data_IF_226364926511
#
_entry.id   IF_226364926511
#
_cell.length_a   1.000
_cell.length_b   1.000
_cell.length_c   1.000
_cell.angle_alpha   90.00
_cell.angle_beta   90.00
_cell.angle_gamma   90.00
#
_symmetry.space_group_name_H-M   'P 1'
#
loop_
_entity.id
_entity.type
_entity.pdbx_description
1 polymer ?
#
# COMPACT_ATOMS: atom_id res chain seq x y z
N UNK A 1 -14.03 28.83 -27.71
CA UNK A 1 -14.57 27.37 -27.35
C UNK A 1 -14.04 26.64 -26.46
N UNK A 2 -11.88 26.80 -26.52
CA UNK A 2 -11.58 25.91 -25.59
C UNK A 2 -11.47 26.84 -24.31
N UNK A 3 -11.68 28.18 -24.11
CA UNK A 3 -12.14 29.47 -22.74
C UNK A 3 -13.19 28.48 -22.00
N UNK A 4 -14.26 28.17 -22.71
CA UNK A 4 -16.00 27.66 -21.68
C UNK A 4 -15.40 26.15 -21.61
N UNK A 5 -14.70 25.66 -22.33
CA UNK A 5 -14.45 23.83 -22.03
C UNK A 5 -13.66 24.19 -20.79
N UNK A 6 -12.88 25.01 -20.73
CA UNK A 6 -11.74 24.75 -19.89
C UNK A 6 -12.78 25.50 -18.25
N UNK A 7 -13.34 26.85 -18.57
CA UNK A 7 -14.41 26.89 -17.39
C UNK A 7 -15.17 26.30 -17.06
N UNK A 8 -15.75 25.28 -17.68
CA UNK A 8 -16.90 24.43 -16.96
C UNK A 8 -15.91 23.35 -16.25
N UNK A 9 -14.81 22.42 -17.31
CA UNK A 9 -13.75 21.91 -16.07
C UNK A 9 -13.37 21.93 -14.93
N UNK A 10 -12.95 23.37 -14.73
CA UNK A 10 -12.64 24.09 -13.65
C UNK A 10 -13.85 24.33 -12.60
N UNK A 11 -14.92 24.35 -12.99
CA UNK A 11 -16.33 24.68 -12.17
C UNK A 11 -16.94 23.11 -11.85
N UNK A 12 -16.46 22.23 -12.64
CA UNK A 12 -16.81 20.64 -12.25
C UNK A 12 -16.03 20.56 -11.24
N UNK A 13 -14.96 20.45 -11.34
CA UNK A 13 -14.02 20.25 -10.44
C UNK A 13 -14.25 21.20 -9.18
N UNK A 14 -14.59 22.19 -8.91
CA UNK A 14 -15.05 23.11 -7.73
C UNK A 14 -16.04 22.22 -6.93
N UNK A 15 -17.05 21.91 -7.57
CA UNK A 15 -18.77 21.45 -7.21
C UNK A 15 -18.54 19.97 -6.66
N UNK A 16 -17.28 19.05 -7.42
CA UNK A 16 -16.95 17.72 -6.59
C UNK A 16 -16.01 18.41 -5.27
N UNK A 17 -15.54 19.05 -5.34
CA UNK A 17 -14.73 19.59 -3.86
C UNK A 17 -16.04 19.69 -2.67
N UNK A 18 -16.61 19.60 -2.90
CA UNK A 18 -18.07 20.35 -1.66
C UNK A 18 -18.63 19.11 -0.75
N UNK A 19 -18.33 18.17 -1.56
CA UNK A 19 -19.23 16.80 -0.48
C UNK A 19 -18.47 16.10 0.20
N UNK A 20 -17.61 16.89 1.58
CA UNK A 20 -17.09 15.62 2.27
C UNK A 20 -17.70 14.21 2.24
N UNK A 21 -17.06 13.46 2.17
CA UNK A 21 -17.36 11.68 1.97
C UNK A 21 -17.68 11.12 3.35
N UNK A 22 -18.70 11.80 3.99
CA UNK A 22 -19.26 10.87 5.58
C UNK A 22 -19.78 9.89 5.03
N UNK A 23 -18.62 8.73 5.36
CA UNK A 23 -18.30 7.49 5.89
C UNK A 23 -17.22 6.77 6.02
N UNK A 24 -16.73 6.60 7.46
CA UNK A 24 -15.87 5.94 7.85
C UNK A 24 -15.59 4.41 7.07
N UNK A 25 -15.49 4.53 5.64
CA UNK A 25 -15.03 3.43 5.09
C UNK A 25 -13.46 3.18 5.95
N UNK A 26 -12.97 2.33 6.34
CA UNK A 26 -11.93 1.48 6.84
C UNK A 26 -10.62 2.33 5.23
N UNK A 27 -9.92 3.16 5.80
CA UNK A 27 -8.97 3.47 4.76
C UNK A 27 -8.09 2.14 4.32
N UNK A 28 -8.07 2.18 2.65
CA UNK A 28 -7.00 0.88 2.56
C UNK A 28 -6.15 0.91 3.06
N UNK A 29 -4.95 0.20 3.36
CA UNK A 29 -3.84 -0.13 4.02
C UNK A 29 -2.30 -0.07 2.66
N UNK A 30 -3.38 -0.66 1.56
CA UNK A 30 -2.28 -1.20 0.41
C UNK A 30 -3.44 -0.50 -1.07
N UNK A 31 -2.82 -0.87 -2.22
CA UNK A 31 -3.70 -1.15 -3.17
C UNK A 31 -3.33 -2.26 -3.80
N UNK A 32 -2.52 -2.91 -4.60
CA UNK A 32 -1.81 -3.99 -5.41
C UNK A 32 -0.84 -4.43 -4.44
N UNK A 33 0.41 -3.94 -4.49
CA UNK A 33 1.35 -4.44 -3.92
C UNK A 33 2.14 -3.01 -3.32
N UNK A 34 1.49 -1.83 -3.40
CA UNK A 34 1.86 -0.53 -3.20
C UNK A 34 1.02 0.14 -2.01
N UNK A 35 1.81 0.97 -1.15
CA UNK A 35 1.15 1.34 0.34
C UNK A 35 0.21 2.25 0.21
N UNK A 36 -0.66 2.64 0.89
CA UNK A 36 -0.99 4.12 0.62
C UNK A 36 -0.97 4.99 2.06
N UNK A 37 -1.45 6.11 2.34
CA UNK A 37 -1.47 6.60 3.87
C UNK A 37 -1.82 5.96 4.64
N UNK A 38 -3.36 4.83 4.24
CA UNK A 38 -4.39 4.14 5.28
C UNK A 38 -2.97 3.64 6.41
N UNK A 39 -3.93 3.44 7.39
CA UNK A 39 -3.76 2.57 9.25
C UNK A 39 -5.03 2.29 9.25
N UNK A 40 -5.16 0.90 10.09
CA UNK A 40 -5.85 0.43 10.80
C UNK A 40 -6.40 0.70 12.05
N UNK A 41 -7.43 1.54 11.87
CA UNK A 41 -8.40 1.75 13.59
C UNK A 41 -7.60 0.92 14.53
N UNK A 42 -7.92 1.57 15.97
CA UNK A 42 -7.43 1.24 17.28
C UNK A 42 -8.15 0.01 17.07
N UNK A 43 -6.98 -1.39 17.81
CA UNK A 43 -7.83 -2.37 18.04
C UNK A 43 -8.59 -3.45 16.74
N UNK A 44 -8.54 -2.70 15.69
CA UNK A 44 -8.55 -3.52 14.34
C UNK A 44 -7.71 -4.29 14.03
N UNK A 45 -7.60 -5.44 13.30
CA UNK A 45 -6.60 -6.10 12.55
C UNK A 45 -6.79 -6.41 11.64
N UNK A 46 -6.18 -7.06 10.73
CA UNK A 46 -5.74 -7.16 9.35
C UNK A 46 -4.91 -8.59 9.67
N UNK A 47 -5.97 -9.40 8.59
CA UNK A 47 -4.81 -10.82 8.58
C UNK A 47 -5.08 -11.02 6.46
N UNK A 48 -3.52 -10.99 6.39
CA UNK A 48 -3.64 -11.43 4.81
C UNK A 48 -2.79 -12.85 4.71
N UNK A 49 -3.18 -13.04 3.38
CA UNK A 49 -2.88 -14.55 2.78
C UNK A 49 -2.41 -14.43 1.45
N UNK A 50 -0.77 -14.17 0.84
CA UNK A 50 -0.67 -13.89 -0.66
C UNK A 50 -0.13 -15.36 -1.26
N UNK A 51 -0.93 -15.53 -2.16
CA UNK A 51 -0.09 -16.63 -3.10
C UNK A 51 0.96 -16.03 -4.68
N UNK A 52 2.27 -16.86 -4.04
CA UNK A 52 2.83 -16.64 -5.06
C UNK A 52 3.57 -17.45 -5.74
N UNK A 53 4.32 -17.79 -7.17
CA UNK A 53 4.92 -18.35 -7.64
C UNK A 53 5.55 -19.57 -6.79
N UNK A 54 5.96 -20.86 -7.88
CA UNK A 54 6.30 -22.03 -6.80
C UNK A 54 5.82 -22.42 -5.57
N UNK A 55 4.59 -22.37 -5.47
CA UNK A 55 3.41 -22.85 -4.76
C UNK A 55 3.81 -22.04 -3.25
N UNK A 56 4.20 -20.75 -3.29
CA UNK A 56 4.29 -20.05 -2.49
C UNK A 56 3.54 -19.63 -1.71
N UNK A 57 3.85 -19.18 -0.52
CA UNK A 57 2.49 -18.54 0.44
C UNK A 57 3.21 -17.80 1.51
N UNK A 58 2.60 -16.58 1.37
CA UNK A 58 3.42 -15.61 2.61
C UNK A 58 1.70 -15.17 3.55
N UNK A 59 1.78 -15.60 4.79
CA UNK A 59 0.61 -15.25 5.61
C UNK A 59 1.24 -13.94 6.77
N UNK A 60 0.50 -12.72 6.61
CA UNK A 60 0.89 -11.52 7.33
C UNK A 60 -0.63 -11.57 8.71
N UNK A 61 -0.16 -10.70 9.65
CA UNK A 61 -1.10 -9.94 10.51
C UNK A 61 -0.53 -8.94 11.30
N UNK A 62 -1.54 -7.99 10.86
CA UNK A 62 -1.68 -6.28 11.27
C UNK A 62 -2.29 -6.04 12.74
N UNK A 63 -2.00 -5.29 13.53
CA UNK A 63 -3.06 -4.62 14.55
C UNK A 63 -2.84 -3.01 14.48
N UNK A 64 -4.12 -2.60 14.74
CA UNK A 64 -4.05 -0.94 14.54
C UNK A 64 -3.46 -0.32 16.21
N UNK A 65 -2.70 0.02 17.13
CA UNK A 65 -2.20 -0.41 18.30
C UNK A 65 -2.41 1.80 18.43
N UNK A 66 -3.28 2.22 17.32
CA UNK A 66 -3.70 3.72 17.61
C UNK A 66 -4.29 3.89 15.95
N UNK A 67 -5.46 4.99 16.12
CA UNK A 67 -5.63 5.23 14.77
C UNK A 67 -4.30 6.03 14.04
N UNK A 68 -3.43 6.17 14.51
CA UNK A 68 -2.28 6.44 13.27
C UNK A 68 -0.89 5.51 13.40
N UNK A 69 -1.11 4.42 14.54
CA UNK A 69 0.05 3.74 14.57
C UNK A 69 -0.39 2.11 14.48
N UNK A 70 -0.02 1.58 13.46
CA UNK A 70 0.13 0.52 13.43
C UNK A 70 1.67 -0.73 13.37
N UNK A 71 1.30 -1.92 14.06
CA UNK A 71 2.34 -2.78 13.54
C UNK A 71 1.95 -4.12 12.97
N UNK A 72 2.52 -5.23 12.68
CA UNK A 72 2.62 -6.06 11.84
C UNK A 72 3.67 -6.98 12.14
N UNK A 73 3.31 -8.47 11.43
CA UNK A 73 4.48 -9.26 11.35
C UNK A 73 4.11 -10.40 10.17
N UNK A 74 5.17 -10.75 9.64
CA UNK A 74 4.56 -12.11 8.30
C UNK A 74 5.74 -12.86 8.38
N UNK A 75 4.89 -14.23 7.91
CA UNK A 75 5.76 -15.49 7.81
C UNK A 75 5.29 -16.21 6.65
N UNK A 76 6.20 -16.55 5.74
CA UNK A 76 6.28 -17.74 4.41
C UNK A 76 7.14 -18.68 4.22
N UNK A 77 7.30 -19.11 2.95
CA UNK A 77 8.22 -19.71 2.23
C UNK A 77 7.65 -20.11 0.92
N UNK A 78 8.31 -20.55 -0.09
CA UNK A 78 8.00 -21.49 -1.28
C UNK A 78 7.99 -23.01 -0.75
N UNK A 79 7.08 -23.54 -1.91
CA UNK A 79 6.92 -24.61 -2.02
C UNK A 79 5.73 -25.07 -0.42
N UNK A 80 5.12 -24.37 -0.37
CA UNK A 80 3.98 -24.62 0.74
C UNK A 80 2.93 -25.51 0.63
N UNK A 81 2.26 -25.07 -1.15
CA UNK A 81 1.55 -26.03 -2.44
C UNK A 81 2.42 -26.45 -2.98
N UNK A 82 2.77 -27.77 -2.66
CA UNK A 82 3.04 -28.55 -3.60
C UNK A 82 4.04 -29.95 -3.03
N UNK A 83 4.56 -30.24 -4.26
CA UNK A 83 5.35 -31.93 -3.78
C UNK A 83 6.99 -31.37 -3.40
N UNK A 84 7.83 -32.20 -2.21
CA UNK A 84 8.66 -32.33 -1.56
C UNK A 84 9.23 -31.17 -0.38
N UNK A 85 10.02 -30.38 -0.16
CA UNK A 85 10.52 -30.11 0.94
C UNK A 85 10.08 -28.49 0.74
N UNK A 86 9.28 -27.87 1.94
CA UNK A 86 8.85 -26.70 1.92
C UNK A 86 10.69 -25.87 2.18
N UNK A 87 10.63 -24.35 1.11
CA UNK A 87 11.23 -23.86 2.00
C UNK A 87 11.24 -21.94 2.66
N UNK A 88 11.21 -22.28 3.63
CA UNK A 88 10.74 -21.58 4.67
C UNK A 88 11.99 -20.24 4.69
N UNK A 89 11.04 -19.16 4.30
CA UNK A 89 12.02 -17.68 4.58
C UNK A 89 12.83 -17.15 5.84
N UNK A 90 13.52 -16.78 5.52
CA UNK A 90 14.40 -16.66 6.66
C UNK A 90 14.41 -16.53 7.86
N UNK A 91 13.50 -14.85 7.97
CA UNK A 91 12.96 -14.53 9.19
C UNK A 91 11.83 -14.28 8.82
N UNK A 92 11.22 -13.86 10.18
CA UNK A 92 9.80 -13.35 10.04
C UNK A 92 9.62 -11.94 9.63
N UNK A 93 9.27 -11.51 8.70
CA UNK A 93 8.95 -10.10 8.11
C UNK A 93 8.10 -8.90 9.61
N UNK A 94 8.34 -7.86 9.67
CA UNK A 94 7.63 -6.95 10.17
C UNK A 94 7.79 -5.35 9.36
N UNK A 95 6.29 -5.27 10.01
CA UNK A 95 5.34 -4.06 9.79
C UNK A 95 5.41 -2.91 10.68
N UNK A 96 5.75 -1.99 10.31
CA UNK A 96 5.42 -0.43 11.16
C UNK A 96 4.84 0.71 10.28
N UNK A 97 4.02 1.09 10.92
CA UNK A 97 3.61 2.90 9.88
C UNK A 97 3.25 3.28 10.89
N UNK A 98 3.50 4.51 10.65
CA UNK A 98 2.93 5.63 11.49
C UNK A 98 2.51 6.71 11.02
N UNK A 99 1.06 7.25 10.61
CA UNK A 99 0.27 8.32 9.82
C UNK A 99 0.77 9.91 10.79
N UNK A 100 1.60 10.06 10.01
CA UNK A 100 2.16 11.65 10.24
C UNK A 100 1.02 12.87 10.23
N UNK A 101 0.55 12.62 8.64
CA UNK A 101 -0.20 13.86 9.07
C UNK A 101 -1.73 13.48 8.23
N UNK A 102 -3.28 13.70 9.01
CA UNK A 102 -4.17 13.49 8.30
C UNK A 102 -4.69 14.04 7.00
N UNK A 103 -5.43 13.78 6.47
CA UNK A 103 -5.75 14.25 5.08
C UNK A 103 -6.63 15.39 5.43
N UNK A 104 -6.67 16.70 4.58
CA UNK A 104 -7.96 17.80 4.86
C UNK A 104 -8.11 18.44 3.26
N UNK A 105 -8.61 19.50 3.35
CA UNK A 105 -9.07 19.76 2.25
C UNK A 105 -8.09 20.55 1.30
N UNK A 106 -7.01 20.67 1.71
CA UNK A 106 -5.99 21.53 1.23
C UNK A 106 -4.61 20.33 0.98
N UNK A 107 -4.24 19.52 2.24
CA UNK A 107 -3.39 18.54 2.29
C UNK A 107 -3.71 17.03 2.32
N UNK A 108 -2.29 16.54 1.43
CA UNK A 108 -2.87 15.15 1.60
C UNK A 108 -2.33 14.40 3.08
N UNK A 109 -3.02 13.06 3.24
CA UNK A 109 -2.35 12.58 4.30
C UNK A 109 -0.96 12.03 4.25
N UNK A 110 0.01 11.84 5.47
CA UNK A 110 1.23 11.61 4.69
C UNK A 110 1.98 10.43 5.95
N UNK A 111 2.58 9.17 5.60
CA UNK A 111 2.41 8.48 6.47
C UNK A 111 3.95 7.75 6.17
N UNK A 112 4.95 7.42 6.98
CA UNK A 112 5.86 6.79 6.89
C UNK A 112 5.81 5.43 7.69
N UNK A 113 6.70 4.59 7.17
CA UNK A 113 6.78 2.77 7.81
C UNK A 113 7.93 2.59 7.25
N UNK A 114 8.01 1.06 7.58
CA UNK A 114 8.78 0.28 7.93
C UNK A 114 8.15 -1.43 6.89
N UNK A 115 8.65 -1.74 6.06
CA UNK A 115 8.26 -3.35 6.14
C UNK A 115 9.92 -4.51 5.49
N UNK A 116 9.83 -5.16 6.37
CA UNK A 116 10.76 -5.89 6.09
C UNK A 116 10.67 -6.98 5.17
N UNK A 117 9.27 -7.14 4.67
CA UNK A 117 8.95 -8.51 4.04
C UNK A 117 8.59 -8.27 2.75
N UNK A 118 9.71 -8.86 1.70
CA UNK A 118 9.39 -9.31 0.49
C UNK A 118 8.95 -10.18 0.20
N UNK A 119 8.44 -10.86 -1.29
CA UNK A 119 7.98 -12.02 -1.73
C UNK A 119 8.44 -12.50 -2.46
N UNK A 120 7.88 -13.98 -3.33
CA UNK A 120 8.76 -14.79 -3.90
C UNK A 120 10.17 -15.90 -3.37
N UNK A 121 10.67 -16.16 -4.28
CA UNK A 121 11.78 -16.91 -3.66
C UNK A 121 12.41 -15.99 -2.87
N UNK A 122 13.60 -16.46 -1.62
CA UNK A 122 15.04 -15.98 -1.35
C UNK A 122 16.15 -16.39 -1.70
N UNK A 123 16.58 -15.07 -2.76
CA UNK A 123 17.50 -15.84 -2.86
C UNK A 123 19.23 -15.44 -2.01
N UNK A 124 19.63 -17.03 -1.68
CA UNK A 124 20.37 -16.81 -0.52
C UNK A 124 21.79 -16.04 -1.25
N UNK A 125 22.26 -16.40 -2.35
CA UNK A 125 23.85 -15.36 -3.09
C UNK A 125 23.52 -13.82 -2.96
N UNK A 126 21.98 -12.99 -3.05
CA UNK A 126 22.17 -11.56 -3.48
C UNK A 126 21.65 -11.62 -1.90
N UNK A 127 21.14 -12.17 -0.94
CA UNK A 127 20.45 -11.95 0.45
C UNK A 127 19.25 -11.12 0.05
N UNK A 128 18.45 -11.78 -0.58
CA UNK A 128 16.68 -10.86 -1.27
C UNK A 128 15.96 -11.75 -1.78
N UNK A 129 14.66 -11.57 -1.40
CA UNK A 129 13.49 -11.81 -2.51
C UNK A 129 13.83 -11.38 -3.61
N UNK A 130 12.92 -12.13 -4.66
CA UNK A 130 12.43 -11.82 -5.77
C UNK A 130 12.08 -10.63 -6.31
N UNK A 131 10.92 -10.68 -5.41
CA UNK A 131 10.44 -8.85 -5.21
C UNK A 131 11.04 -8.45 -3.91
N UNK A 132 11.61 -7.31 -3.77
CA UNK A 132 12.20 -6.51 -2.44
C UNK A 132 11.20 -6.20 -1.69
N UNK A 133 11.31 -5.93 -0.29
CA UNK A 133 10.49 -5.53 0.62
C UNK A 133 10.52 -3.96 0.24
N UNK A 134 9.57 -3.50 0.92
CA UNK A 134 9.58 -1.74 0.31
C UNK A 134 10.56 -1.20 1.89
N UNK A 135 11.63 -1.62 2.72
CA UNK A 135 12.10 -1.28 3.61
C UNK A 135 11.19 -0.31 4.27
N UNK A 136 12.09 1.00 4.07
CA UNK A 136 11.63 2.51 4.75
C UNK A 136 11.07 2.74 3.53
N UNK A 137 9.41 3.47 4.04
CA UNK A 137 8.69 4.38 2.84
C UNK A 137 7.89 5.44 3.22
N UNK A 138 7.88 6.52 2.66
CA UNK A 138 7.05 7.66 2.69
C UNK A 138 5.72 7.47 1.56
N UNK A 139 4.54 8.14 1.96
CA UNK A 139 3.26 7.84 1.06
C UNK A 139 2.69 9.16 1.49
N UNK A 140 2.07 9.58 0.46
CA UNK A 140 1.16 11.00 0.77
C UNK A 140 0.07 10.07 -0.32
N UNK A 141 -1.35 10.22 0.39
CA UNK A 141 -2.42 9.85 -0.31
C UNK A 141 -3.54 11.30 -0.48
N UNK A 142 -4.72 11.21 -1.05
CA UNK A 142 -5.47 12.27 -1.30
C UNK A 142 -6.89 11.63 -1.64
N UNK A 143 -7.92 11.82 -1.33
CA UNK A 143 -8.76 11.56 -1.67
C UNK A 143 -10.06 12.34 -2.34
N UNK A 144 -11.19 12.08 -3.20
CA UNK A 144 -11.60 12.82 -3.63
C UNK A 144 -13.30 12.81 -3.76
N UNK A 145 -14.14 13.48 -3.79
CA UNK A 145 -15.45 13.08 -3.82
C UNK A 145 -15.92 13.23 -4.89
N UNK A 146 -15.92 12.36 -6.34
CA UNK A 146 -16.15 12.38 -7.69
C UNK A 146 -16.55 11.33 -7.99
N UNK A 147 -18.10 11.31 -8.39
CA UNK A 147 -18.65 10.28 -8.62
C UNK A 147 -18.80 8.64 -7.93
N UNK A 148 -18.57 9.51 -6.34
CA UNK A 148 -18.10 8.12 -5.11
C UNK A 148 -16.69 8.23 -5.23
N UNK A 149 -15.88 7.95 -4.05
CA UNK A 149 -14.40 7.99 -3.78
C UNK A 149 -13.67 8.03 -5.08
N UNK A 150 -12.24 8.52 -5.23
CA UNK A 150 -11.82 8.43 -6.22
C UNK A 150 -10.53 9.15 -5.37
N UNK A 151 -9.23 8.26 -5.22
CA UNK A 151 -8.12 8.27 -4.13
C UNK A 151 -6.99 8.09 -4.97
N UNK A 152 -6.07 8.89 -4.59
CA UNK A 152 -4.72 9.34 -5.22
C UNK A 152 -3.56 8.67 -4.47
N UNK A 153 -2.46 7.87 -4.71
CA UNK A 153 -1.46 7.45 -3.89
C UNK A 153 -0.18 7.84 -4.64
N UNK A 154 1.08 8.37 -3.81
CA UNK A 154 2.04 8.30 -4.36
C UNK A 154 3.87 8.28 -3.23
N UNK A 155 4.55 7.82 -3.27
CA UNK A 155 5.51 7.22 -2.86
C UNK A 155 6.62 7.09 -3.16
N UNK A 156 7.41 6.73 -1.98
CA UNK A 156 8.47 6.85 -2.38
C UNK A 156 9.25 6.17 -1.18
N UNK A 157 10.31 4.43 -1.57
CA UNK A 157 10.52 3.57 -0.55
C UNK A 157 12.22 3.36 -0.83
N UNK A 158 12.40 2.19 0.27
CA UNK A 158 14.06 2.48 0.03
C UNK A 158 14.32 0.88 0.77
N UNK A 159 14.66 0.01 -0.09
CA UNK A 159 14.99 -1.70 0.69
C UNK A 159 16.27 -1.92 1.36
N UNK A 160 16.31 -2.43 2.18
CA UNK A 160 17.44 -3.06 3.03
C UNK A 160 17.80 -4.47 2.29
N UNK A 161 17.83 -5.07 1.06
CA UNK A 161 18.02 -6.03 0.26
C UNK A 161 19.04 -5.46 -0.46
N UNK A 162 19.99 -5.11 -0.05
CA UNK A 162 21.22 -4.90 -0.67
C UNK A 162 22.33 -6.27 -1.23
N UNK A 163 21.94 -7.19 -1.40
CA UNK A 163 22.76 -7.69 -1.32
C UNK A 163 23.51 -7.95 -3.20
N UNK A 164 22.41 -7.64 -3.94
CA UNK A 164 22.81 -7.53 -5.40
C UNK A 164 23.13 -6.75 -5.59
N UNK A 165 24.03 -5.59 -4.68
CA UNK A 165 24.63 -4.37 -4.84
C UNK A 165 23.65 -3.09 -5.09
N UNK A 166 21.70 -3.29 -5.51
CA UNK A 166 20.96 -2.21 -5.46
C UNK A 166 21.05 -1.36 -4.38
N UNK A 167 20.90 -0.30 -4.28
CA UNK A 167 20.48 0.62 -3.00
C UNK A 167 20.01 1.72 -3.52
N UNK A 168 19.23 1.59 -4.16
CA UNK A 168 18.45 3.23 -4.98
C UNK A 168 16.94 3.08 -4.43
N UNK A 169 16.70 3.99 -4.74
CA UNK A 169 15.09 4.62 -3.99
C UNK A 169 13.99 4.64 -5.25
N UNK A 170 13.14 3.47 -4.77
CA UNK A 170 12.29 3.11 -5.81
C UNK A 170 10.98 4.28 -5.18
N UNK A 171 9.86 4.63 -6.72
CA UNK A 171 9.18 5.29 -6.56
C UNK A 171 8.01 4.80 -7.10
N UNK A 172 6.27 5.14 -6.64
CA UNK A 172 5.76 4.59 -7.08
C UNK A 172 4.10 5.53 -7.15
N UNK A 173 3.54 5.41 -7.57
CA UNK A 173 2.07 6.08 -7.51
C UNK A 173 0.96 4.63 -7.87
N UNK A 174 -0.26 5.09 -7.38
CA UNK A 174 -1.29 3.95 -8.01
C UNK A 174 -2.55 5.36 -7.64
N UNK A 175 -3.79 4.71 -8.17
CA UNK A 175 -5.35 5.18 -7.99
C UNK A 175 -5.81 4.26 -7.68
N UNK A 176 -7.26 4.88 -6.86
CA UNK A 176 -8.32 4.12 -6.10
C UNK A 176 -9.57 4.83 -6.96
N UNK A 177 -10.58 4.21 -7.37
CA UNK A 177 -11.71 4.92 -7.83
C UNK A 177 -13.16 3.88 -7.56
N UNK A 178 -13.88 4.25 -6.29
CA UNK A 178 -15.09 3.13 -5.91
C UNK A 178 -15.78 3.60 -7.51
N UNK A 179 -16.66 2.14 -7.77
CA UNK A 179 -17.47 2.17 -9.02
C UNK A 179 -18.95 1.72 -8.20
N UNK A 180 -19.33 1.24 -7.20
CA UNK A 180 -20.67 1.10 -6.66
C UNK A 180 -19.89 0.58 -5.15
N UNK A 181 -20.93 0.44 -4.09
CA UNK A 181 -19.68 -0.03 -2.71
C UNK A 181 -19.10 -0.99 -2.83
N UNK A 182 -19.51 -1.64 -3.58
CA UNK A 182 -18.70 -3.52 -3.53
C UNK A 182 -17.84 -3.58 -4.36
N UNK A 183 -17.76 -2.80 -5.39
CA UNK A 183 -17.00 -2.55 -6.56
C UNK A 183 -15.69 -1.12 -6.35
N UNK A 184 -14.79 -1.49 -6.82
CA UNK A 184 -13.46 -0.56 -6.60
C UNK A 184 -12.32 -0.87 -7.92
N UNK A 185 -12.26 -0.07 -8.94
CA UNK A 185 -11.19 -0.23 -9.58
C UNK A 185 -10.02 0.46 -9.34
N UNK A 186 -8.81 -0.21 -9.14
CA UNK A 186 -7.23 -0.24 -8.61
C UNK A 186 -6.01 -0.34 -9.39
N UNK A 187 -5.25 1.05 -9.76
CA UNK A 187 -4.26 0.77 -10.53
C UNK A 187 -3.06 1.33 -9.82
N UNK A 188 -2.24 1.02 -10.01
CA UNK A 188 -0.76 1.43 -9.82
C UNK A 188 0.78 1.01 -10.33
N UNK A 189 1.41 1.60 -10.24
CA UNK A 189 2.91 1.63 -11.11
C UNK A 189 4.05 2.06 -9.98
N UNK A 190 4.90 0.75 -10.53
CA UNK A 190 6.32 0.79 -9.55
C UNK A 190 7.30 1.09 -10.32
N UNK A 191 7.97 1.83 -10.29
CA UNK A 191 8.79 1.99 -11.12
C UNK A 191 10.39 1.66 -10.63
#
# INVERSE_FOLDING_TARGET
MAKRILFTLTTLLLICGLNPAFGQQMQPTMLIDTPTAGTLDRGSYDVGLRLYANGGVLGDISVGLSSRLMFGISFGGENIIGEGDIHWNPNPGIHLRYRMIDETIALPAFTVGYNSQGYGAYLKSAKRYTVKSRGFFLVASKNYAFLGDLSFHGGVNYSLEKGDGDTDLNFFTGLMKSLNPDLWFIAEYDF
#
